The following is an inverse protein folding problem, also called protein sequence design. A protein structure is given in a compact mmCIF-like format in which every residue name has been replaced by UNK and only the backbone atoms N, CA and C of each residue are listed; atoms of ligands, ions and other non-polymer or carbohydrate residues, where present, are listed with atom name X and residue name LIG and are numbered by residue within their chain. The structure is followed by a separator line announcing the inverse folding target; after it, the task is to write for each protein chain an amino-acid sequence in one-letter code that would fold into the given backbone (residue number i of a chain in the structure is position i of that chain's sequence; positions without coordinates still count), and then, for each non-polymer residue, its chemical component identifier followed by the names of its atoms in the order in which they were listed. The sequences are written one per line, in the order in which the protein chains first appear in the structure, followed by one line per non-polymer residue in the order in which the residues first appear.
data_IF_987294077040
#
_entry.id   IF_987294077040
#
_cell.length_a   1.000
_cell.length_b   1.000
_cell.length_c   1.000
_cell.angle_alpha   90.00
_cell.angle_beta   90.00
_cell.angle_gamma   90.00
#
_symmetry.space_group_name_H-M   'P 1'
#
loop_
_entity.id
_entity.type
_entity.pdbx_description
1 polymer ?
#
# COMPACT_ATOMS: atom_id res chain seq x y z
N UNK A 1 -30.46 -5.54 -0.99
CA UNK A 1 -29.03 -4.95 -1.19
C UNK A 1 -28.56 -3.87 -0.04
N UNK A 2 -27.68 -5.00 0.38
CA UNK A 2 -27.07 -4.23 1.81
C UNK A 2 -26.90 -2.81 1.33
N UNK A 3 -27.49 -1.44 2.50
CA UNK A 3 -26.85 -0.75 1.83
C UNK A 3 -25.49 -0.38 2.83
N UNK A 4 -24.62 -0.35 1.94
CA UNK A 4 -23.36 -0.67 2.71
C UNK A 4 -22.94 1.25 2.97
N UNK A 5 -23.29 1.96 3.10
CA UNK A 5 -23.24 3.19 3.36
C UNK A 5 -22.19 3.71 2.35
N UNK A 6 -21.76 2.91 0.99
CA UNK A 6 -21.06 3.93 0.24
C UNK A 6 -21.46 4.41 -0.60
N UNK A 7 -21.80 5.35 -0.72
CA UNK A 7 -22.78 6.59 -1.48
C UNK A 7 -22.22 6.48 -3.03
N UNK A 8 -23.47 5.85 -4.15
CA UNK A 8 -23.71 5.38 -4.89
C UNK A 8 -22.88 7.53 -6.03
N UNK A 9 -22.61 7.27 -6.71
CA UNK A 9 -22.14 8.83 -7.70
C UNK A 9 -23.54 9.60 -7.82
N UNK A 10 -24.78 9.51 -7.89
CA UNK A 10 -25.51 10.12 -7.32
C UNK A 10 -25.30 11.15 -6.43
N UNK A 11 -25.22 10.66 -5.40
CA UNK A 11 -24.93 11.22 -3.59
C UNK A 11 -23.40 11.82 -3.62
N UNK A 12 -22.67 11.70 -4.40
CA UNK A 12 -21.54 12.64 -4.94
C UNK A 12 -21.57 14.01 -5.00
N UNK A 13 -22.67 14.13 -6.03
CA UNK A 13 -22.69 15.40 -6.49
C UNK A 13 -23.41 16.67 -5.04
N UNK A 14 -24.44 15.55 -4.43
CA UNK A 14 -24.85 16.59 -3.24
C UNK A 14 -24.83 16.67 -2.49
N UNK A 15 -23.05 15.64 -1.76
CA UNK A 15 -22.61 16.22 -0.61
C UNK A 15 -21.76 17.16 -0.91
N UNK A 16 -21.11 17.36 -2.18
CA UNK A 16 -20.15 18.56 -2.88
C UNK A 16 -20.82 19.96 -2.75
N UNK A 17 -22.25 19.54 -3.06
CA UNK A 17 -23.43 20.65 -3.11
C UNK A 17 -23.78 21.07 -1.35
N UNK A 18 -23.12 20.23 -0.46
CA UNK A 18 -24.14 21.25 0.70
C UNK A 18 -24.94 20.42 1.07
N UNK A 19 -25.70 19.67 0.31
CA UNK A 19 -27.38 19.30 0.43
C UNK A 19 -27.13 18.18 1.48
N UNK A 20 -26.00 17.04 1.51
CA UNK A 20 -25.99 16.20 2.47
C UNK A 20 -24.75 15.87 3.31
N UNK A 21 -24.95 15.98 4.52
CA UNK A 21 -23.86 15.42 5.37
C UNK A 21 -23.60 14.07 5.99
N UNK A 22 -22.36 14.20 5.10
CA UNK A 22 -22.27 12.22 5.54
C UNK A 22 -21.12 11.74 6.82
N UNK A 23 -21.71 11.17 7.53
CA UNK A 23 -21.41 10.54 8.71
C UNK A 23 -20.66 9.66 8.31
N UNK A 24 -19.27 9.19 8.39
CA UNK A 24 -18.64 8.32 8.83
C UNK A 24 -18.48 7.15 9.17
N UNK A 25 -18.62 5.59 8.61
CA UNK A 25 -19.31 4.50 9.07
C UNK A 25 -18.32 4.70 10.63
N UNK A 26 -19.60 3.56 11.35
CA UNK A 26 -18.76 3.29 12.66
C UNK A 26 -17.71 2.09 12.23
N UNK A 27 -17.49 1.68 13.51
CA UNK A 27 -16.67 0.26 13.14
C UNK A 27 -17.83 -0.97 13.13
N UNK A 28 -18.69 -0.89 13.43
CA UNK A 28 -19.38 -1.65 13.49
C UNK A 28 -20.27 -1.85 12.19
N UNK A 29 -20.62 -1.35 11.39
CA UNK A 29 -21.20 -1.15 9.91
C UNK A 29 -20.02 -1.75 9.11
N UNK A 30 -18.42 -0.94 9.63
CA UNK A 30 -17.53 -1.43 8.46
C UNK A 30 -17.34 -3.50 8.62
N UNK A 31 -17.65 -3.32 10.07
CA UNK A 31 -17.07 -5.12 10.27
C UNK A 31 -18.48 -5.69 9.43
N UNK A 32 -19.37 -5.87 9.73
CA UNK A 32 -20.81 -5.72 9.47
C UNK A 32 -20.59 -6.30 7.74
N UNK A 33 -20.24 -4.88 6.96
CA UNK A 33 -19.69 -5.16 5.19
C UNK A 33 -18.40 -5.99 5.01
N UNK A 34 -17.80 -5.66 6.01
CA UNK A 34 -16.42 -6.88 5.65
C UNK A 34 -16.86 -8.28 5.68
N UNK A 35 -17.82 -8.92 6.64
CA UNK A 35 -18.30 -10.21 7.13
C UNK A 35 -19.51 -10.49 6.13
N UNK A 36 -20.46 -9.32 5.81
CA UNK A 36 -21.60 -9.59 4.63
C UNK A 36 -20.73 -9.95 3.42
N UNK A 37 -19.22 -8.99 3.05
CA UNK A 37 -18.86 -9.39 1.80
C UNK A 37 -17.80 -10.77 1.73
N UNK A 38 -17.83 -11.53 2.67
CA UNK A 38 -17.07 -12.52 3.30
C UNK A 38 -15.52 -13.07 2.79
N UNK A 39 -15.21 -11.28 3.37
CA UNK A 39 -13.49 -11.40 3.29
C UNK A 39 -12.95 -11.96 4.99
N UNK A 40 -13.95 -11.57 5.45
CA UNK A 40 -13.33 -12.12 6.76
C UNK A 40 -15.01 -12.77 7.72
N UNK A 41 -14.47 -13.52 8.55
CA UNK A 41 -15.88 -14.37 9.46
C UNK A 41 -15.47 -13.50 10.79
N UNK A 42 -14.67 -13.04 11.27
CA UNK A 42 -14.09 -11.98 12.28
C UNK A 42 -13.75 -10.76 12.29
N UNK A 43 -14.50 -9.92 12.53
CA UNK A 43 -13.35 -8.24 12.20
C UNK A 43 -12.87 -8.00 13.89
N UNK A 44 -11.70 -7.82 14.07
CA UNK A 44 -11.38 -7.00 15.31
C UNK A 44 -10.48 -5.40 15.14
N UNK A 45 -9.62 -5.47 16.02
CA UNK A 45 -9.22 -4.40 15.83
C UNK A 45 -8.90 -3.42 14.53
N UNK A 46 -9.45 -1.92 14.15
CA UNK A 46 -8.60 -1.44 13.34
C UNK A 46 -6.89 -1.29 13.50
N UNK A 47 -6.25 -1.65 13.09
CA UNK A 47 -4.44 -1.92 13.21
C UNK A 47 -4.28 0.08 12.47
N UNK A 48 -4.27 0.41 11.46
CA UNK A 48 -4.17 1.85 11.47
C UNK A 48 -5.52 2.53 10.72
N UNK A 49 -5.04 3.78 10.02
CA UNK A 49 -5.99 4.62 9.75
C UNK A 49 -5.27 5.67 9.05
N UNK A 50 -4.79 5.25 7.68
CA UNK A 50 -4.63 6.02 6.87
C UNK A 50 -5.20 7.07 6.26
N UNK A 51 -4.70 7.97 5.33
CA UNK A 51 -5.43 9.09 4.20
C UNK A 51 -6.59 8.64 4.04
N UNK A 52 -6.01 7.20 2.70
CA UNK A 52 -7.32 7.36 2.48
C UNK A 52 -7.93 5.61 2.55
N UNK A 53 -7.25 5.06 3.46
CA UNK A 53 -8.01 3.60 3.44
C UNK A 53 -7.90 3.37 5.20
N UNK A 54 -8.32 2.59 6.00
CA UNK A 54 -8.93 2.23 7.08
C UNK A 54 -8.03 0.57 7.10
N UNK A 55 -7.34 -0.16 8.10
CA UNK A 55 -6.77 -1.60 7.79
C UNK A 55 -7.09 -2.04 9.26
N UNK A 56 -7.63 -3.53 9.01
CA UNK A 56 -8.36 -4.00 10.03
C UNK A 56 -7.86 -5.58 9.87
N UNK A 57 -7.53 -5.47 11.66
CA UNK A 57 -7.41 -6.88 11.85
C UNK A 57 -8.56 -7.64 11.46
N UNK A 58 -8.17 -9.28 10.84
CA UNK A 58 -9.02 -10.13 10.89
C UNK A 58 -9.36 -11.52 10.55
N UNK A 59 -10.02 -12.18 11.07
CA UNK A 59 -10.02 -14.02 10.53
C UNK A 59 -10.78 -14.14 9.53
N UNK A 60 -10.40 -15.53 9.19
CA UNK A 60 -10.73 -16.03 7.85
C UNK A 60 -10.68 -17.51 8.07
N UNK A 61 -11.29 -18.48 7.94
CA UNK A 61 -11.02 -19.50 8.14
C UNK A 61 -10.22 -19.78 9.74
N UNK A 62 -9.95 -19.44 10.49
CA UNK A 62 -8.80 -19.87 11.37
C UNK A 62 -8.08 -18.89 11.29
N UNK A 63 -7.35 -18.96 10.29
CA UNK A 63 -6.29 -17.95 10.39
C UNK A 63 -5.99 -16.15 10.23
N UNK A 64 -5.58 -15.42 10.47
CA UNK A 64 -5.21 -14.12 10.97
C UNK A 64 -5.21 -13.39 9.54
N UNK A 65 -5.74 -12.48 9.31
CA UNK A 65 -5.63 -11.36 7.62
C UNK A 65 -5.81 -10.16 7.92
N UNK A 66 -5.46 -9.48 7.52
CA UNK A 66 -5.84 -7.87 7.18
C UNK A 66 -6.61 -8.00 5.92
N UNK A 67 -7.78 -6.83 6.60
CA UNK A 67 -8.64 -6.20 5.60
C UNK A 67 -8.61 -4.46 5.43
N UNK A 68 -8.02 -4.08 4.21
CA UNK A 68 -7.56 -2.92 3.84
C UNK A 68 -9.36 -2.11 3.03
N UNK A 69 -9.82 -1.36 3.75
CA UNK A 69 -11.26 -0.88 3.50
C UNK A 69 -10.69 0.88 2.83
N UNK A 70 -11.17 1.12 1.97
CA UNK A 70 -10.66 1.94 0.80
C UNK A 70 -11.59 3.19 1.41
N UNK A 71 -11.64 4.60 2.44
CA UNK A 71 -12.85 5.38 2.12
C UNK A 71 -13.70 5.83 0.90
N UNK A 72 -14.37 5.51 1.12
CA UNK A 72 -15.21 6.58 -0.28
C UNK A 72 -15.33 8.11 -0.31
N UNK A 73 -14.48 8.79 0.77
CA UNK A 73 -14.65 10.18 1.07
C UNK A 73 -13.40 10.33 1.77
N UNK A 74 -12.91 11.14 0.58
CA UNK A 74 -12.08 12.41 1.95
C UNK A 74 -12.38 13.95 1.08
N UNK A 75 -11.89 14.85 2.41
CA UNK A 75 -11.70 15.98 2.06
C UNK A 75 -10.31 16.10 1.61
N UNK A 76 -9.45 16.32 1.10
CA UNK A 76 -8.25 16.73 0.87
C UNK A 76 -8.40 18.21 1.27
N UNK A 77 -7.35 18.69 1.96
CA UNK A 77 -7.52 19.74 2.54
C UNK A 77 -6.77 20.87 1.45
N UNK A 78 -6.47 20.09 0.08
CA UNK A 78 -5.50 20.71 -0.91
C UNK A 78 -6.96 20.83 -1.64
N UNK A 79 -7.54 22.73 -1.92
CA UNK A 79 -8.22 22.78 -2.94
C UNK A 79 -7.04 23.11 -4.52
N UNK A 80 -6.57 21.87 -4.76
CA UNK A 80 -6.09 22.23 -5.75
C UNK A 80 -7.07 22.20 -6.94
N UNK A 81 -6.92 23.20 -7.94
CA UNK A 81 -7.99 23.88 -8.94
C UNK A 81 -7.29 23.54 -9.89
N UNK A 82 -7.55 21.79 -10.22
CA UNK A 82 -7.71 20.69 -11.13
C UNK A 82 -8.95 19.64 -11.18
N UNK A 83 -9.37 19.33 -12.15
CA UNK A 83 -10.52 18.48 -12.09
C UNK A 83 -10.02 17.45 -11.40
N UNK A 84 -10.52 17.15 -10.45
CA UNK A 84 -10.76 16.08 -9.78
C UNK A 84 -11.02 14.81 -10.33
N UNK A 85 -9.99 13.70 -11.00
CA UNK A 85 -10.84 12.55 -11.24
C UNK A 85 -11.15 11.35 -10.70
N UNK A 86 -12.39 11.53 -10.10
CA UNK A 86 -13.21 11.31 -9.34
C UNK A 86 -12.50 9.74 -9.47
N UNK A 87 -11.10 8.47 -9.35
CA UNK A 87 -11.71 7.61 -9.27
C UNK A 87 -11.81 6.63 -8.12
N UNK A 88 -12.81 5.67 -8.60
CA UNK A 88 -13.73 5.23 -7.52
C UNK A 88 -12.96 4.63 -6.46
N UNK A 89 -13.38 4.61 -4.97
CA UNK A 89 -12.34 4.18 -4.42
C UNK A 89 -12.33 2.19 -4.67
N UNK A 90 -13.47 2.11 -5.18
CA UNK A 90 -13.39 0.40 -5.62
C UNK A 90 -12.01 0.38 -6.87
N UNK A 91 -11.82 1.09 -7.58
CA UNK A 91 -10.68 0.97 -8.51
C UNK A 91 -9.29 1.33 -7.90
N UNK A 92 -9.20 2.43 -6.94
CA UNK A 92 -8.28 2.33 -5.97
C UNK A 92 -7.80 0.82 -5.50
N UNK A 93 -8.63 0.11 -5.10
CA UNK A 93 -8.71 -1.13 -4.45
C UNK A 93 -8.04 -2.12 -4.72
N UNK A 94 -8.88 -1.87 -6.38
CA UNK A 94 -8.51 -3.08 -7.37
C UNK A 94 -7.07 -3.16 -8.13
N UNK A 95 -6.89 -1.35 -8.15
CA UNK A 95 -5.22 -0.79 -8.28
C UNK A 95 -4.13 -1.35 -7.56
N UNK A 96 -4.17 -1.44 -6.17
CA UNK A 96 -3.37 -1.72 -5.25
C UNK A 96 -3.60 -3.42 -5.18
N UNK A 97 -4.35 -4.09 -4.95
CA UNK A 97 -4.25 -5.30 -5.31
C UNK A 97 -3.80 -5.88 -6.28
N UNK A 98 -3.98 -5.44 -7.40
CA UNK A 98 -3.31 -6.00 -8.89
C UNK A 98 -1.91 -5.70 -8.92
N UNK A 99 -1.32 -4.40 -8.41
CA UNK A 99 0.05 -4.07 -7.96
C UNK A 99 0.29 -5.29 -6.91
N UNK A 100 -0.09 -5.38 -5.97
CA UNK A 100 0.21 -6.47 -4.62
C UNK A 100 0.43 -7.77 -5.26
N UNK A 101 -0.73 -8.09 -5.56
CA UNK A 101 -0.73 -9.88 -6.36
C UNK A 101 0.59 -9.60 -7.09
N UNK A 102 1.07 -8.78 -8.26
CA UNK A 102 1.69 -8.70 -9.72
C UNK A 102 3.15 -8.97 -8.52
N UNK A 103 3.45 -8.41 -7.67
CA UNK A 103 5.11 -8.01 -6.51
C UNK A 103 4.98 -9.44 -6.53
N UNK A 104 4.01 -9.98 -5.38
CA UNK A 104 3.66 -11.24 -5.20
C UNK A 104 4.19 -12.27 -6.06
N UNK A 105 3.44 -12.40 -7.04
CA UNK A 105 3.85 -13.57 -7.97
C UNK A 105 5.03 -13.68 -8.65
N UNK A 106 5.90 -12.04 -8.92
CA UNK A 106 7.07 -11.79 -8.80
C UNK A 106 8.63 -12.13 -7.88
N UNK A 107 7.55 -13.04 -6.72
CA UNK A 107 8.66 -13.16 -5.60
C UNK A 107 9.00 -11.59 -4.77
N UNK A 108 8.67 -10.60 -4.68
CA UNK A 108 9.09 -9.79 -3.51
C UNK A 108 8.38 -9.74 -2.65
N UNK A 109 9.05 -9.27 -1.77
CA UNK A 109 8.82 -9.54 -0.17
C UNK A 109 7.60 -8.60 0.34
N UNK A 110 6.45 -8.51 -0.22
CA UNK A 110 5.16 -8.33 0.41
C UNK A 110 4.16 -8.77 0.38
N UNK A 111 2.97 -8.60 1.25
CA UNK A 111 1.80 -9.48 2.30
C UNK A 111 1.22 -10.32 0.93
N UNK A 112 1.02 -11.99 0.98
CA UNK A 112 0.44 -12.32 0.03
C UNK A 112 -1.57 -11.74 -0.18
N UNK A 113 -1.64 -11.97 -1.36
CA UNK A 113 -2.65 -10.92 -1.51
C UNK A 113 -3.88 -12.04 -1.42
N UNK A 114 -5.19 -11.36 -1.16
CA UNK A 114 -6.53 -12.07 -0.76
C UNK A 114 -7.17 -12.09 -1.60
N UNK A 115 -8.61 -11.84 -1.57
CA UNK A 115 -9.70 -11.63 -2.37
C UNK A 115 -10.11 -9.99 -1.94
N UNK A 116 -10.79 -9.50 -3.21
CA UNK A 116 -11.36 -8.24 -3.37
C UNK A 116 -12.51 -7.91 -3.25
N UNK A 117 -13.46 -7.21 -2.62
CA UNK A 117 -14.81 -7.08 -3.11
C UNK A 117 -15.03 -5.62 -2.89
N UNK A 118 -15.43 -4.79 -3.93
CA UNK A 118 -15.68 -3.58 -3.95
C UNK A 118 -14.60 -2.59 -3.92
N UNK A 119 -14.32 -1.84 -2.80
CA UNK A 119 -13.35 -1.01 -2.41
C UNK A 119 -12.69 -1.59 -1.09
N UNK A 120 -12.71 -2.62 -0.66
CA UNK A 120 -12.31 -3.90 0.49
C UNK A 120 -11.25 -4.80 -0.51
N UNK A 121 -10.13 -4.64 0.49
CA UNK A 121 -9.05 -6.15 0.14
C UNK A 121 -8.86 -7.00 1.31
N UNK A 122 -8.81 -8.59 0.98
CA UNK A 122 -7.76 -8.96 2.38
C UNK A 122 -6.80 -9.30 1.73
N UNK A 123 -5.73 -9.47 2.82
CA UNK A 123 -4.35 -9.51 2.54
C UNK A 123 -3.57 -10.35 3.95
N UNK A 124 -2.23 -10.95 3.62
CA UNK A 124 -1.43 -11.22 4.73
C UNK A 124 -1.48 -10.76 5.93
N UNK A 125 -1.44 -11.44 7.16
CA UNK A 125 -1.32 -10.30 8.27
C UNK A 125 0.09 -10.93 8.20
N UNK A 126 1.43 -10.09 9.00
CA UNK A 126 2.39 -9.87 9.13
C UNK A 126 2.24 -9.66 10.64
N UNK A 127 2.97 -10.29 11.73
CA UNK A 127 3.34 -10.03 13.19
C UNK A 127 3.23 -11.78 13.59
N UNK A 128 2.41 -11.99 15.01
CA UNK A 128 2.22 -12.77 16.08
C UNK A 128 0.93 -12.95 16.13
N UNK A 129 0.34 -13.59 17.01
CA UNK A 129 -0.85 -13.40 16.99
C UNK A 129 -1.26 -12.48 18.58
N UNK A 130 -0.72 -12.03 18.83
CA UNK A 130 -0.64 -10.84 19.87
C UNK A 130 -0.16 -9.68 19.48
N UNK A 131 0.81 -9.25 18.15
CA UNK A 131 1.16 -8.04 18.08
C UNK A 131 1.31 -7.82 16.43
N UNK A 132 0.86 -7.06 15.95
CA UNK A 132 1.50 -6.99 14.22
C UNK A 132 2.86 -6.47 14.28
N UNK A 133 3.30 -7.03 13.00
CA UNK A 133 4.92 -6.39 12.69
C UNK A 133 4.87 -4.95 13.04
N UNK A 134 6.06 -4.41 13.73
CA UNK A 134 6.35 -2.83 13.71
C UNK A 134 6.55 -2.05 12.31
N UNK A 135 6.24 -1.16 11.92
CA UNK A 135 6.58 -0.46 11.02
C UNK A 135 8.66 -0.15 10.80
N UNK A 136 9.02 0.25 9.84
CA UNK A 136 10.27 0.28 10.08
C UNK A 136 10.39 1.28 11.18
N UNK A 137 9.98 3.01 10.73
CA UNK A 137 10.03 3.86 11.44
C UNK A 137 9.81 3.40 12.64
N UNK A 138 9.35 3.28 13.67
CA UNK A 138 8.97 2.62 15.20
C UNK A 138 9.87 1.43 15.77
N UNK A 139 10.54 0.69 15.08
CA UNK A 139 11.23 -0.51 15.11
C UNK A 139 12.56 -0.35 15.41
N UNK A 140 13.23 -0.89 16.56
CA UNK A 140 14.57 -0.80 16.59
C UNK A 140 15.13 -2.26 16.13
N UNK A 141 16.24 -1.74 15.19
CA UNK A 141 16.96 -3.08 14.55
C UNK A 141 17.50 -3.79 15.52
N UNK A 142 17.80 -4.64 15.83
CA UNK A 142 19.16 -5.73 16.32
C UNK A 142 20.03 -5.98 15.44
N UNK A 143 19.92 -5.90 13.98
CA UNK A 143 21.32 -5.94 13.06
C UNK A 143 21.28 -4.88 11.91
N UNK A 144 21.25 -3.54 12.39
CA UNK A 144 20.70 -2.66 11.11
C UNK A 144 21.26 -2.78 10.06
N UNK A 145 22.57 -3.11 9.60
CA UNK A 145 23.07 -3.07 8.58
C UNK A 145 22.83 -3.97 7.72
N UNK A 146 22.89 -5.54 8.40
CA UNK A 146 21.99 -6.21 7.36
C UNK A 146 20.68 -6.29 7.34
N UNK A 147 19.75 -5.27 8.04
CA UNK A 147 18.51 -5.35 7.78
C UNK A 147 18.81 -4.51 6.55
N UNK A 148 19.72 -3.30 6.14
CA UNK A 148 19.81 -1.87 5.47
C UNK A 148 19.81 -2.84 3.71
N UNK A 149 20.72 -3.84 4.24
CA UNK A 149 20.88 -4.58 2.70
C UNK A 149 19.63 -5.46 2.40
N UNK A 150 19.12 -5.90 3.54
CA UNK A 150 17.98 -6.89 3.16
C UNK A 150 16.77 -5.75 2.21
N UNK A 151 16.95 -4.68 2.95
CA UNK A 151 15.77 -3.32 2.06
C UNK A 151 16.03 -3.38 0.78
N UNK A 152 17.10 -3.10 0.74
CA UNK A 152 17.96 -2.36 -0.90
C UNK A 152 17.44 -3.58 -1.69
N UNK A 153 17.98 -4.93 -1.51
CA UNK A 153 17.52 -5.66 -1.75
C UNK A 153 16.47 -6.04 -2.12
N UNK A 154 15.33 -6.37 -1.55
CA UNK A 154 13.61 -6.10 -1.66
C UNK A 154 13.28 -5.13 -2.65
N UNK A 155 13.85 -3.83 -2.27
CA UNK A 155 13.66 -2.62 -3.38
C UNK A 155 13.89 -3.30 -5.03
N UNK A 156 15.31 -3.70 -5.07
CA UNK A 156 15.65 -4.50 -6.46
C UNK A 156 14.61 -5.72 -7.36
N UNK A 157 13.89 -6.59 -5.59
CA UNK A 157 13.31 -7.69 -6.10
C UNK A 157 12.05 -7.38 -6.21
N UNK A 158 11.08 -5.84 -5.87
CA UNK A 158 10.31 -5.05 -6.41
C UNK A 158 10.38 -4.76 -7.67
N UNK A 159 11.56 -4.20 -8.45
CA UNK A 159 11.66 -3.94 -9.90
C UNK A 159 11.82 -4.88 -10.23
N UNK A 160 12.48 -6.05 -10.21
CA UNK A 160 12.54 -7.38 -10.83
C UNK A 160 11.44 -8.23 -10.63
N UNK A 161 10.20 -7.99 -10.31
CA UNK A 161 9.09 -8.27 -10.00
C UNK A 161 8.17 -7.28 -11.32
N UNK A 162 9.08 -6.21 -11.70
CA UNK A 162 8.48 -5.32 -12.37
C UNK A 162 6.91 -4.39 -11.73
N UNK A 163 8.18 -3.65 -10.48
CA UNK A 163 6.82 -3.19 -9.63
C UNK A 163 7.83 -1.60 -9.00
N UNK A 164 7.68 -0.77 -9.15
CA UNK A 164 8.63 0.19 -8.65
C UNK A 164 7.58 1.27 -7.79
N UNK A 165 7.73 0.63 -6.06
CA UNK A 165 7.10 1.39 -5.08
C UNK A 165 7.62 2.94 -5.27
N UNK A 166 6.22 3.76 -5.88
CA UNK A 166 6.22 5.21 -5.68
C UNK A 166 6.05 5.82 -4.32
N UNK A 167 6.18 5.12 -3.63
CA UNK A 167 5.79 5.89 -1.81
C UNK A 167 6.45 5.05 -1.01
N UNK A 168 8.19 4.70 -1.25
CA UNK A 168 8.81 3.92 -0.30
C UNK A 168 9.14 4.73 0.74
N UNK A 169 8.79 4.71 1.82
CA UNK A 169 9.36 5.04 3.57
C UNK A 169 9.47 4.05 4.16
N UNK A 170 10.43 4.48 5.94
CA UNK A 170 9.89 3.74 6.84
C UNK A 170 8.54 3.59 7.19
N UNK A 171 7.79 4.29 6.52
CA UNK A 171 6.46 4.04 7.23
C UNK A 171 5.61 2.75 6.30
N UNK A 172 6.27 2.58 5.29
CA UNK A 172 6.01 1.68 4.56
C UNK A 172 6.86 0.19 4.08
N UNK A 173 7.27 -0.16 4.71
CA UNK A 173 7.89 -1.25 5.42
C UNK A 173 7.81 -1.69 6.90
N UNK A 174 7.42 -3.06 7.19
CA UNK A 174 7.09 -3.55 8.19
C UNK A 174 8.36 -4.59 8.52
N UNK A 175 8.91 -4.51 9.66
CA UNK A 175 9.79 -5.46 10.39
C UNK A 175 9.00 -6.57 10.86
N UNK A 176 8.94 -7.89 9.86
CA UNK A 176 8.60 -9.26 10.29
C UNK A 176 9.92 -10.23 10.06
N UNK A 177 10.16 -10.62 11.55
CA UNK A 177 10.84 -11.92 11.46
C UNK A 177 12.22 -11.43 11.05
N UNK A 178 12.76 -10.32 11.23
CA UNK A 178 14.23 -9.81 10.79
C UNK A 178 14.12 -9.65 9.65
N UNK A 179 13.05 -9.41 8.88
CA UNK A 179 13.18 -9.04 7.16
C UNK A 179 12.20 -7.75 7.17
N UNK A 180 12.83 -7.03 5.86
CA UNK A 180 11.95 -5.35 5.55
C UNK A 180 10.73 -6.83 4.69
N UNK A 181 9.74 -6.26 5.08
CA UNK A 181 7.95 -6.32 4.31
C UNK A 181 7.42 -5.21 3.24
N UNK A 182 7.34 -4.92 2.18
CA UNK A 182 6.87 -3.70 1.76
C UNK A 182 5.58 -3.66 1.44
N UNK A 183 4.94 -2.88 2.37
CA UNK A 183 3.21 -2.35 2.15
C UNK A 183 2.93 -1.46 1.27
N UNK A 184 1.47 -0.70 1.20
CA UNK A 184 0.89 0.14 0.33
C UNK A 184 1.56 0.59 -0.93
N UNK A 185 1.19 -0.46 -1.79
CA UNK A 185 1.55 -0.54 -3.59
C UNK A 185 0.51 0.91 -4.20
N UNK A 186 -0.40 1.59 -3.00
CA UNK A 186 -1.23 2.49 -3.93
C UNK A 186 -0.54 3.26 -5.03
N UNK A 187 0.53 3.98 -4.64
CA UNK A 187 0.91 4.71 -5.87
C UNK A 187 1.84 4.42 -6.53
N UNK A 188 2.16 2.58 -6.05
CA UNK A 188 3.11 1.65 -7.31
C UNK A 188 2.72 2.15 -8.34
N UNK A 189 3.79 1.40 -9.50
CA UNK A 189 3.42 1.36 -10.81
C UNK A 189 3.97 0.36 -11.64
N UNK A 190 3.48 -0.43 -12.52
CA UNK A 190 3.84 -1.75 -13.25
C UNK A 190 4.43 -1.23 -14.38
N UNK A 191 5.46 -1.90 -14.73
CA UNK A 191 6.52 -1.38 -15.55
C UNK A 191 6.06 -2.21 -16.86
N UNK A 192 5.06 -2.94 -17.03
CA UNK A 192 4.42 -3.30 -18.24
C UNK A 192 3.52 -2.64 -18.60
N UNK A 193 2.53 -2.11 -17.93
CA UNK A 193 1.59 -0.88 -18.10
C UNK A 193 1.86 0.22 -17.58
N UNK A 194 2.80 1.05 -18.52
CA UNK A 194 2.94 2.23 -17.98
C UNK A 194 2.36 3.25 -18.82
N UNK A 195 1.32 2.98 -19.34
CA UNK A 195 0.56 3.95 -20.12
C UNK A 195 1.21 4.76 -21.60
N UNK A 196 0.42 6.04 -21.83
CA UNK A 196 1.43 7.06 -22.90
C UNK A 196 1.11 8.31 -22.31
N UNK A 197 2.46 8.98 -22.46
CA UNK A 197 3.96 8.36 -22.80
C UNK A 197 4.33 7.39 -22.48
N UNK A 198 5.24 6.35 -22.00
CA UNK A 198 5.50 5.68 -20.67
C UNK A 198 6.68 6.16 -19.97
N UNK A 199 7.59 6.85 -20.69
CA UNK A 199 9.06 7.32 -19.67
C UNK A 199 8.17 8.35 -19.01
N UNK A 200 7.10 8.90 -19.27
CA UNK A 200 6.98 10.21 -18.09
C UNK A 200 6.76 8.92 -16.89
N UNK A 201 5.66 8.41 -16.43
CA UNK A 201 5.46 7.56 -15.93
C UNK A 201 6.52 7.02 -14.93
N UNK A 202 7.52 6.44 -15.89
CA UNK A 202 8.48 5.72 -15.59
C UNK A 202 9.44 6.82 -14.97
N UNK A 203 9.88 7.87 -15.68
CA UNK A 203 10.80 8.80 -14.97
C UNK A 203 9.72 9.13 -13.27
N UNK A 204 9.03 9.38 -13.05
CA UNK A 204 8.26 9.84 -12.11
C UNK A 204 7.98 8.94 -10.70
N UNK A 205 7.96 7.54 -11.36
CA UNK A 205 8.33 6.62 -10.73
C UNK A 205 9.68 6.45 -9.93
N UNK A 206 10.45 6.46 -11.08
CA UNK A 206 11.93 6.92 -10.48
C UNK A 206 12.61 7.45 -9.61
N UNK A 207 12.00 8.98 -10.01
CA UNK A 207 12.12 10.16 -8.99
C UNK A 207 11.99 10.02 -6.95
N UNK A 208 10.72 8.88 -7.22
CA UNK A 208 10.16 8.44 -5.85
C UNK A 208 10.65 7.24 -5.60
N UNK A 209 11.75 6.53 -5.84
CA UNK A 209 12.61 5.84 -5.57
C UNK A 209 13.44 6.76 -4.73
N UNK A 210 14.28 7.74 -5.96
CA UNK A 210 15.05 8.18 -5.01
C UNK A 210 14.89 9.07 -4.02
N UNK A 211 13.41 9.67 -4.10
CA UNK A 211 13.02 10.49 -2.96
C UNK A 211 12.68 9.19 -1.31
N UNK A 212 12.38 8.42 -1.46
CA UNK A 212 12.74 6.76 -0.70
C UNK A 212 13.63 6.66 -0.19
N UNK A 213 14.55 6.31 -1.13
CA UNK A 213 15.96 5.91 -0.69
C UNK A 213 16.41 7.59 0.59
N UNK A 214 16.18 8.75 -0.01
CA UNK A 214 16.73 9.34 1.01
C UNK A 214 16.08 9.36 1.85
N UNK A 215 14.94 8.96 2.00
CA UNK A 215 13.69 8.76 3.92
C UNK A 215 14.56 7.82 4.20
N UNK A 216 14.70 6.72 3.68
CA UNK A 216 15.61 5.85 4.03
C UNK A 216 16.90 5.55 5.00
N UNK A 217 17.51 6.66 4.16
CA UNK A 217 18.63 7.36 4.64
C UNK A 217 18.87 8.36 6.04
N UNK A 218 17.61 8.66 5.97
CA UNK A 218 17.32 9.75 7.28
C UNK A 218 17.19 8.64 8.31
N UNK A 219 16.38 7.63 8.14
CA UNK A 219 15.83 6.73 9.36
C UNK A 219 17.42 5.89 9.81
N UNK A 220 18.19 5.40 8.38
CA UNK A 220 19.63 4.93 8.92
C UNK A 220 20.63 5.87 9.68
N UNK A 221 20.51 6.52 9.53
CA UNK A 221 21.55 7.52 10.14
C UNK A 221 21.26 7.50 11.32
N UNK A 222 20.79 7.05 12.11
CA UNK A 222 20.50 6.91 13.75
C UNK A 222 21.53 5.89 13.67
N UNK A 223 21.90 4.71 13.01
CA UNK A 223 23.08 3.64 13.42
C UNK A 223 24.20 4.03 12.75
N UNK A 224 24.33 4.95 12.06
CA UNK A 224 25.68 5.57 11.27
C UNK A 224 25.76 4.76 10.29
N UNK A 225 24.58 4.48 9.86
CA UNK A 225 24.54 4.01 8.30
C UNK A 225 23.92 4.93 6.77
N UNK A 226 25.00 4.42 6.40
CA UNK A 226 24.41 5.32 4.58
C UNK A 226 23.62 4.72 3.37
N UNK A 227 22.94 5.51 3.20
CA UNK A 227 22.24 5.09 1.64
C UNK A 227 22.86 5.52 0.27
N UNK A 228 23.45 4.81 -0.44
CA UNK A 228 23.71 5.42 -1.70
C UNK A 228 22.64 5.23 -2.73
N UNK A 229 21.91 6.54 -2.71
CA UNK A 229 20.86 6.73 -3.30
C UNK A 229 20.79 6.77 -4.96
N UNK A 230 22.10 7.49 -5.63
CA UNK A 230 22.67 7.00 -6.87
C UNK A 230 22.94 5.48 -7.27
N UNK A 231 23.37 5.07 -6.13
CA UNK A 231 23.87 3.74 -6.41
C UNK A 231 22.43 2.58 -6.24
N UNK A 232 21.58 3.21 -5.34
CA UNK A 232 20.45 2.13 -5.44
C UNK A 232 19.38 2.38 -6.81
N UNK A 233 19.25 3.48 -7.20
CA UNK A 233 18.87 3.70 -8.47
C UNK A 233 19.50 3.52 -9.67
N UNK A 234 20.18 3.28 -10.12
CA UNK A 234 21.34 2.64 -10.76
C UNK A 234 20.48 1.38 -11.16
N UNK A 235 20.98 0.70 -9.83
CA UNK A 235 20.45 -0.68 -9.69
C UNK A 235 18.86 -1.26 -9.85
N UNK A 236 17.74 -0.35 -9.44
CA UNK A 236 16.69 -0.19 -9.73
C UNK A 236 16.39 -0.27 -11.35
N UNK A 237 16.99 0.72 -11.94
CA UNK A 237 17.01 1.09 -13.37
C UNK A 237 17.54 -0.19 -14.29
N UNK A 238 18.23 -0.80 -13.73
CA UNK A 238 18.89 -2.08 -14.68
C UNK A 238 18.18 -3.12 -14.10
N UNK A 239 17.54 -3.82 -13.24
CA UNK A 239 16.41 -4.42 -13.14
C UNK A 239 15.18 -4.47 -13.90
N UNK A 240 14.84 -2.96 -13.86
CA UNK A 240 13.32 -2.70 -14.74
C UNK A 240 13.84 -2.46 -16.53
N UNK A 241 14.82 -2.36 -16.73
CA UNK A 241 15.33 -2.53 -18.32
C UNK A 241 15.26 -3.91 -18.53
N UNK A 242 15.68 -5.02 -17.37
CA UNK A 242 15.83 -6.09 -18.03
C UNK A 242 15.02 -7.20 -18.17
N UNK A 243 14.00 -6.39 -17.06
CA UNK A 243 12.19 -6.82 -17.17
C UNK A 243 11.63 -6.76 -18.26
N UNK A 244 12.15 -5.48 -18.80
CA UNK A 244 11.32 -4.98 -20.33
C UNK A 244 11.89 -5.80 -21.40
N UNK A 245 13.15 -6.29 -21.84
CA UNK A 245 13.49 -7.06 -22.25
C UNK A 245 13.78 -8.83 -22.40
N UNK A 246 12.82 -9.08 -21.55
CA UNK A 246 12.22 -10.56 -21.35
C UNK A 246 11.30 -10.63 -21.42
#
# INVERSE_FOLDING_TARGET
MPNNGYLDKSVHWKVRAGQISFAEPTHGEIADAIRECGLATEVGQRLGSGKEADVYLCRSDGALRVVKVYRQYRTSHRADRGSIKLESMGQRALRELDLLTYAWQGGARVPEPGRRVENMFSMQYLGTPQEIAPMLQHAELARPAEFLALTIAGIEGLAEAGVVHSDLSPFNILVHRGEPWFIDLAEGVRVDRLGYPPWIRLQEAIHSVERGARALGRYFRRYDLEVDAPDLLRRVRAKIDLFRVG
#
